data_IF_891259229216
#
_entry.id   IF_891259229216
#
_cell.length_a   1.000
_cell.length_b   1.000
_cell.length_c   1.000
_cell.angle_alpha   90.00
_cell.angle_beta   90.00
_cell.angle_gamma   90.00
#
_symmetry.space_group_name_H-M   'P 1'
#
loop_
_entity.id
_entity.type
_entity.pdbx_description
1 polymer ?
#
# COMPACT_ATOMS: atom_id res chain seq x y z
N UNK A 1 -5.36 -15.94 5.43
CA UNK A 1 -5.79 -17.75 6.58
C UNK A 1 -4.93 -18.55 5.81
N UNK A 2 -4.05 -18.96 6.19
CA UNK A 2 -3.37 -20.39 5.80
C UNK A 2 -3.75 -21.77 6.62
N UNK A 3 -4.09 -22.44 6.28
CA UNK A 3 -4.64 -23.54 6.93
C UNK A 3 -3.53 -24.84 6.80
N UNK A 4 -3.08 -25.40 7.61
CA UNK A 4 -2.54 -26.93 7.43
C UNK A 4 -2.87 -28.00 8.33
N UNK A 5 -2.26 -28.82 7.64
CA UNK A 5 -3.57 -30.42 8.01
C UNK A 5 -2.27 -31.29 8.36
N UNK A 6 -2.48 -31.47 9.82
CA UNK A 6 -1.09 -32.61 10.08
C UNK A 6 -1.99 -34.13 10.42
N UNK A 7 -1.38 -35.26 9.70
CA UNK A 7 -1.94 -36.54 9.82
C UNK A 7 -0.67 -37.13 10.88
N UNK A 8 -1.68 -37.47 11.96
CA UNK A 8 -1.23 -38.06 13.06
C UNK A 8 -1.22 -39.23 13.44
N UNK A 9 0.10 -39.88 13.90
CA UNK A 9 -0.42 -41.80 13.66
C UNK A 9 0.01 -41.90 15.14
N UNK A 10 -0.89 -42.70 16.34
CA UNK A 10 -0.19 -42.96 17.45
C UNK A 10 -0.22 -44.64 17.50
N UNK A 11 1.06 -45.26 18.27
CA UNK A 11 1.06 -46.83 18.13
C UNK A 11 1.57 -47.24 19.62
N UNK A 12 1.26 -47.65 20.05
CA UNK A 12 1.77 -48.19 21.18
C UNK A 12 2.85 -49.43 20.66
N UNK A 13 3.68 -50.05 21.93
CA UNK A 13 4.65 -50.40 22.00
C UNK A 13 4.91 -52.11 21.92
N UNK A 14 4.05 -52.65 21.80
CA UNK A 14 3.83 -54.15 21.41
C UNK A 14 4.09 -54.54 20.72
N UNK A 15 4.03 -55.88 20.28
CA UNK A 15 4.40 -57.04 19.55
C UNK A 15 3.67 -57.12 18.07
N UNK A 16 2.27 -56.65 18.52
CA UNK A 16 0.94 -56.73 17.30
C UNK A 16 0.34 -55.12 17.24
N UNK A 17 0.91 -54.43 17.84
CA UNK A 17 0.26 -52.97 17.60
C UNK A 17 -0.33 -52.44 16.48
N UNK A 18 -1.49 -51.85 17.03
CA UNK A 18 -2.20 -51.26 15.74
C UNK A 18 -2.01 -49.98 16.10
N UNK A 19 -1.98 -49.18 14.94
CA UNK A 19 -1.84 -47.61 14.95
C UNK A 19 -3.22 -46.93 14.67
N UNK A 20 -3.56 -45.70 16.07
CA UNK A 20 -4.57 -45.00 15.68
C UNK A 20 -4.10 -44.43 15.07
N UNK A 21 -4.91 -43.35 13.84
CA UNK A 21 -5.27 -42.18 13.31
C UNK A 21 -5.80 -40.89 13.43
N UNK A 22 -5.22 -39.78 13.73
CA UNK A 22 -6.08 -38.36 13.71
C UNK A 22 -5.64 -37.64 12.65
N UNK A 23 -6.61 -36.74 12.42
CA UNK A 23 -6.53 -35.34 11.42
C UNK A 23 -6.45 -34.05 12.31
N UNK A 24 -5.48 -33.19 12.94
CA UNK A 24 -5.18 -31.86 13.86
C UNK A 24 -5.19 -30.41 11.86
N UNK A 25 -6.44 -29.77 12.20
CA UNK A 25 -5.95 -28.38 11.34
C UNK A 25 -5.86 -27.72 12.25
N UNK A 26 -4.81 -27.04 11.58
CA UNK A 26 -3.80 -25.80 12.27
C UNK A 26 -4.22 -24.69 11.54
N UNK A 27 -4.60 -23.74 11.85
CA UNK A 27 -5.01 -22.43 11.39
C UNK A 27 -4.33 -20.98 11.65
N UNK A 28 -3.42 -20.58 11.06
CA UNK A 28 -2.77 -19.46 11.28
C UNK A 28 -3.57 -17.96 11.12
N UNK A 29 -3.28 -17.32 12.12
CA UNK A 29 -4.04 -16.70 12.68
C UNK A 29 -2.83 -15.11 11.87
N UNK A 30 -3.19 -13.85 11.25
CA UNK A 30 -2.73 -12.92 10.35
C UNK A 30 -2.31 -11.51 11.73
N UNK A 31 -0.87 -11.66 11.17
CA UNK A 31 -0.58 -10.64 12.42
C UNK A 31 -0.03 -9.30 11.11
N UNK A 32 -0.55 -8.01 12.03
CA UNK A 32 0.42 -6.88 11.22
C UNK A 32 1.80 -6.72 11.40
N UNK A 33 2.29 -7.53 9.96
CA UNK A 33 3.73 -7.95 9.78
C UNK A 33 4.56 -7.35 8.70
N UNK A 34 3.44 -6.64 7.59
CA UNK A 34 4.00 -5.90 6.85
C UNK A 34 3.53 -4.52 6.77
N UNK A 35 4.28 -3.94 6.46
CA UNK A 35 3.45 -2.16 5.96
C UNK A 35 3.35 -1.89 4.65
N UNK A 36 2.68 -0.82 4.63
CA UNK A 36 2.03 -0.61 2.93
C UNK A 36 3.18 -0.21 1.87
N UNK A 37 3.47 -0.97 0.79
CA UNK A 37 4.26 -0.43 -0.18
C UNK A 37 3.38 0.26 -1.67
N UNK A 38 4.22 1.63 -1.59
CA UNK A 38 3.79 2.70 -2.49
C UNK A 38 4.51 2.04 -3.75
N UNK A 39 3.90 2.00 -4.90
CA UNK A 39 4.75 2.12 -6.19
C UNK A 39 3.93 3.57 -7.50
N UNK A 40 4.80 3.85 -7.81
CA UNK A 40 4.65 4.73 -8.80
C UNK A 40 4.40 4.26 -10.47
N UNK A 41 2.91 3.68 -10.64
CA UNK A 41 3.03 3.16 -11.62
C UNK A 41 3.54 4.29 -12.91
N UNK A 42 2.73 5.22 -12.92
CA UNK A 42 2.96 6.52 -13.70
C UNK A 42 3.00 7.73 -13.27
N UNK A 43 4.36 8.70 -14.19
CA UNK A 43 4.84 10.11 -13.49
C UNK A 43 4.58 10.61 -15.16
N UNK A 44 3.90 11.92 -14.81
CA UNK A 44 4.19 13.00 -16.23
C UNK A 44 4.42 13.65 -15.54
N UNK A 45 6.05 14.20 -15.75
CA UNK A 45 6.48 15.26 -15.51
C UNK A 45 7.71 15.56 -16.05
N UNK A 46 8.02 17.00 -16.67
CA UNK A 46 7.80 17.78 -15.68
C UNK A 46 6.31 18.38 -15.94
N UNK A 47 5.56 19.34 -15.05
CA UNK A 47 4.22 19.77 -14.85
C UNK A 47 4.34 21.18 -15.62
N UNK A 48 3.36 21.38 -16.83
CA UNK A 48 3.41 22.68 -17.17
C UNK A 48 2.91 23.99 -15.95
N UNK A 49 3.30 25.13 -16.08
CA UNK A 49 2.91 25.92 -14.67
C UNK A 49 1.42 26.35 -14.95
N UNK A 50 0.74 26.44 -16.34
CA UNK A 50 -0.55 26.60 -16.90
C UNK A 50 -1.23 25.55 -16.92
N UNK A 51 -1.07 24.42 -16.49
CA UNK A 51 -1.26 23.23 -15.83
C UNK A 51 -2.80 23.87 -15.15
N UNK A 52 -4.28 23.15 -15.91
CA UNK A 52 -5.57 23.03 -15.62
C UNK A 52 -5.68 22.48 -13.89
N UNK A 53 -5.93 22.93 -13.21
CA UNK A 53 -6.75 22.04 -12.06
C UNK A 53 -7.31 20.67 -12.56
N UNK A 54 -6.56 19.86 -11.27
CA UNK A 54 -7.12 18.32 -11.98
C UNK A 54 -6.47 17.82 -13.00
N UNK A 55 -4.79 18.23 -13.34
CA UNK A 55 -4.34 17.53 -14.33
C UNK A 55 -3.56 16.57 -13.50
N UNK A 56 -3.57 15.26 -14.36
CA UNK A 56 -3.08 13.99 -13.44
C UNK A 56 -1.31 14.21 -13.55
N UNK A 57 -1.03 14.15 -12.55
CA UNK A 57 0.68 14.10 -11.99
C UNK A 57 1.00 12.66 -12.39
N UNK A 58 0.48 11.73 -11.30
CA UNK A 58 0.97 10.65 -10.88
C UNK A 58 0.34 9.62 -11.18
N UNK A 59 -0.21 7.94 -10.97
CA UNK A 59 -0.60 7.09 -11.16
C UNK A 59 0.21 6.06 -9.62
N UNK A 60 -0.58 5.90 -8.64
CA UNK A 60 0.09 5.48 -7.59
C UNK A 60 -0.64 4.28 -7.27
N UNK A 61 -0.10 3.18 -6.82
CA UNK A 61 -0.80 2.07 -6.42
C UNK A 61 -0.01 1.35 -5.25
N UNK A 62 -0.63 1.54 -4.32
CA UNK A 62 -0.27 0.79 -2.90
C UNK A 62 -0.93 -0.71 -2.51
N UNK A 63 -0.13 -1.37 -1.61
CA UNK A 63 -0.42 -2.78 -1.88
C UNK A 63 0.42 -3.11 -0.20
N UNK A 64 -0.82 -3.72 0.62
CA UNK A 64 -0.15 -4.49 1.56
C UNK A 64 -0.23 -6.14 1.33
N UNK A 65 0.65 -6.75 1.85
CA UNK A 65 1.15 -8.37 1.54
C UNK A 65 -0.19 -8.67 2.99
N UNK A 66 -0.65 -7.94 4.26
CA UNK A 66 -1.07 -8.52 5.16
C UNK A 66 -3.22 -8.83 4.66
N UNK A 67 -3.47 -9.48 5.59
CA UNK A 67 -4.92 -9.65 4.91
C UNK A 67 -5.87 -9.11 6.23
N UNK A 68 -7.12 -9.03 5.30
CA UNK A 68 -8.24 -7.85 6.22
C UNK A 68 -8.17 -6.45 6.52
N UNK A 69 -8.39 -5.74 8.12
CA UNK A 69 -7.47 -4.88 8.10
C UNK A 69 -6.34 -4.15 8.19
N UNK A 70 -5.90 -5.74 8.01
CA UNK A 70 -3.91 -5.47 8.49
C UNK A 70 -3.19 -4.81 7.10
N UNK A 71 -3.98 -5.82 5.85
CA UNK A 71 -4.29 -5.08 4.20
C UNK A 71 -4.63 -4.05 4.31
N UNK A 72 -5.65 -3.17 4.96
CA UNK A 72 -6.14 -2.23 4.19
C UNK A 72 -5.58 -1.23 4.62
N UNK A 73 -5.22 -0.74 2.98
CA UNK A 73 -4.59 0.53 3.49
C UNK A 73 -5.13 2.32 3.31
N UNK A 74 -4.76 3.24 3.09
CA UNK A 74 -4.97 4.91 3.31
C UNK A 74 -3.91 5.29 2.88
N UNK A 75 -4.63 6.34 1.87
CA UNK A 75 -3.35 7.34 1.28
C UNK A 75 -3.39 8.42 1.63
N UNK A 76 -2.38 9.35 2.06
CA UNK A 76 -2.69 10.89 1.91
C UNK A 76 -1.39 11.45 1.27
N UNK A 77 -1.73 12.79 1.26
CA UNK A 77 -0.59 14.07 0.70
C UNK A 77 -0.10 14.79 1.43
N UNK A 78 1.04 15.19 1.78
CA UNK A 78 1.18 16.23 2.67
C UNK A 78 1.08 17.17 2.65
N UNK A 79 1.25 18.04 3.93
CA UNK A 79 0.09 19.45 3.97
C UNK A 79 0.87 20.48 2.54
N UNK A 80 0.25 21.79 2.60
CA UNK A 80 0.84 22.64 1.95
C UNK A 80 1.39 22.43 0.60
N UNK A 81 1.23 21.44 -0.05
CA UNK A 81 1.20 21.59 -1.54
C UNK A 81 0.08 21.48 -2.60
N UNK A 82 0.12 22.05 -3.57
CA UNK A 82 -0.86 22.06 -4.28
C UNK A 82 -1.15 20.63 -5.28
N UNK A 83 -1.36 19.95 -4.66
CA UNK A 83 -1.63 18.61 -5.43
C UNK A 83 -2.72 17.90 -4.11
N UNK A 84 -3.36 16.96 -4.74
CA UNK A 84 -4.33 15.87 -3.98
C UNK A 84 -4.23 14.39 -4.79
N UNK A 85 -4.83 13.56 -3.75
CA UNK A 85 -4.74 12.20 -4.54
C UNK A 85 -6.67 12.00 -4.46
N UNK A 86 -6.79 11.39 -5.57
CA UNK A 86 -8.27 10.69 -5.67
C UNK A 86 -8.16 9.39 -5.63
N UNK A 87 -8.72 8.76 -4.88
CA UNK A 87 -8.85 7.20 -4.54
C UNK A 87 -10.06 6.99 -6.06
N UNK A 88 -9.01 5.65 -6.78
CA UNK A 88 -9.45 5.18 -7.72
C UNK A 88 -9.72 3.74 -7.43
N UNK A 89 -10.11 2.59 -7.93
CA UNK A 89 -10.17 0.86 -7.81
C UNK A 89 -9.34 0.48 -7.07
N UNK A 90 -9.11 -0.29 -6.02
CA UNK A 90 -8.57 -1.18 -5.54
C UNK A 90 -6.95 -0.53 -5.14
N UNK A 91 -7.22 0.17 -4.23
CA UNK A 91 -6.02 1.18 -3.74
C UNK A 91 -5.08 1.79 -4.83
N UNK A 92 -5.79 2.16 -6.39
CA UNK A 92 -4.63 2.74 -7.13
C UNK A 92 -5.57 4.20 -6.41
N UNK A 93 -4.15 5.29 -6.36
CA UNK A 93 -4.57 6.59 -6.56
C UNK A 93 -4.02 7.32 -7.45
N UNK A 94 -4.61 8.45 -8.05
CA UNK A 94 -4.27 9.65 -9.05
C UNK A 94 -3.97 10.80 -8.00
N UNK A 95 -2.94 10.97 -8.34
CA UNK A 95 -1.81 12.67 -7.98
C UNK A 95 -2.79 13.45 -9.02
N UNK A 96 -3.33 14.73 -8.39
CA UNK A 96 -3.94 15.94 -9.78
C UNK A 96 -3.22 17.17 -8.84
N UNK A 97 -3.56 17.84 -10.44
CA UNK A 97 -3.11 19.61 -9.46
C UNK A 97 -4.42 19.70 -8.91
N UNK A 98 -4.11 21.29 -7.97
CA UNK A 98 -5.28 21.90 -7.23
C UNK A 98 -5.64 23.13 -7.52
N UNK A 99 -5.05 23.46 -8.25
CA UNK A 99 -4.64 25.19 -8.87
C UNK A 99 -3.44 24.81 -9.62
N UNK A 100 -3.55 26.37 -10.85
CA UNK A 100 -2.14 26.25 -11.50
C UNK A 100 -0.89 26.81 -10.60
N UNK A 101 -0.17 26.32 -10.96
CA UNK A 101 1.31 26.27 -10.29
C UNK A 101 2.31 27.74 -11.01
N UNK A 102 2.86 28.14 -10.60
CA UNK A 102 4.08 29.21 -10.65
C UNK A 102 5.34 28.77 -10.66
N UNK A 103 6.03 29.03 -11.72
CA UNK A 103 7.56 28.41 -11.78
C UNK A 103 8.78 29.16 -11.00
N UNK A 104 8.24 30.21 -11.19
CA UNK A 104 8.89 31.82 -10.68
C UNK A 104 8.80 31.80 -9.05
N UNK A 105 7.95 30.81 -8.94
CA UNK A 105 7.62 30.98 -7.31
C UNK A 105 8.06 29.99 -6.68
N UNK A 106 7.53 28.52 -7.08
CA UNK A 106 8.29 27.30 -6.67
C UNK A 106 8.80 26.85 -8.18
N UNK A 107 9.80 26.31 -8.53
CA UNK A 107 10.44 25.64 -9.42
C UNK A 107 9.69 24.17 -9.37
N UNK A 108 10.23 23.50 -8.19
CA UNK A 108 9.72 22.14 -8.04
C UNK A 108 8.87 21.93 -6.47
N UNK A 109 8.07 21.12 -6.51
CA UNK A 109 7.42 20.27 -5.38
C UNK A 109 7.82 19.05 -5.05
N UNK A 110 8.39 18.81 -3.91
CA UNK A 110 8.38 17.68 -3.17
C UNK A 110 6.97 16.87 -2.78
N UNK A 111 6.36 16.71 -3.35
CA UNK A 111 4.69 15.76 -2.62
C UNK A 111 5.42 14.50 -2.33
N UNK A 112 4.75 14.55 -0.50
CA UNK A 112 5.31 13.49 0.29
C UNK A 112 3.78 12.86 0.50
N UNK A 113 3.57 11.53 0.00
CA UNK A 113 2.87 10.57 0.46
C UNK A 113 2.86 9.52 1.41
N UNK A 114 2.04 9.25 2.09
CA UNK A 114 2.16 8.46 3.45
C UNK A 114 0.79 7.38 3.06
N UNK A 115 1.35 6.34 3.31
CA UNK A 115 0.17 5.33 2.74
C UNK A 115 0.50 4.29 4.33
N UNK A 116 -0.56 4.17 4.75
CA UNK A 116 -1.22 3.60 6.33
C UNK A 116 -2.49 2.52 6.08
N UNK A 117 -1.56 1.58 6.58
CA UNK A 117 -2.75 0.36 7.10
C UNK A 117 -3.41 0.21 8.15
N UNK A 118 -4.48 -0.54 8.42
CA UNK A 118 -5.94 -0.36 9.55
C UNK A 118 -5.36 -1.54 10.37
N UNK A 119 -4.32 -1.77 10.49
CA UNK A 119 -3.27 -2.88 11.61
C UNK A 119 -3.31 -2.57 12.99
N UNK A 120 -2.81 -3.45 13.86
CA UNK A 120 -2.70 -2.64 15.46
C UNK A 120 -1.76 -3.67 15.79
N UNK A 121 -0.22 -2.88 15.98
CA UNK A 121 -0.23 -1.85 16.02
C UNK A 121 -0.30 -1.38 14.30
N UNK A 122 -0.64 0.07 13.65
CA UNK A 122 -0.42 0.31 12.45
C UNK A 122 0.93 0.90 11.90
N UNK A 123 1.39 0.01 11.09
CA UNK A 123 2.35 0.07 9.72
C UNK A 123 1.94 1.68 9.07
N UNK A 124 3.17 2.20 8.36
CA UNK A 124 3.08 3.28 7.40
C UNK A 124 4.68 2.89 6.81
N UNK A 125 4.37 3.54 5.50
CA UNK A 125 5.47 4.06 4.76
C UNK A 125 5.35 5.16 3.97
N UNK A 126 6.40 6.09 3.87
CA UNK A 126 6.57 7.07 3.62
C UNK A 126 7.26 7.09 2.02
N UNK A 127 6.40 8.00 1.21
CA UNK A 127 7.52 8.11 -0.05
C UNK A 127 7.13 9.62 -0.71
N UNK A 128 8.30 10.42 -1.28
CA UNK A 128 8.14 11.30 -1.91
C UNK A 128 8.53 11.58 -3.76
N UNK A 129 7.51 11.83 -4.06
CA UNK A 129 7.56 12.46 -5.31
C UNK A 129 8.39 13.84 -5.58
N UNK A 130 9.15 13.62 -6.59
CA UNK A 130 9.60 15.10 -7.45
C UNK A 130 9.13 15.60 -8.05
N UNK A 131 8.40 16.61 -8.29
CA UNK A 131 7.33 17.09 -9.25
C UNK A 131 7.96 18.58 -10.11
N UNK A 132 9.04 18.72 -11.00
CA UNK A 132 9.49 20.14 -11.48
C UNK A 132 8.57 20.77 -12.42
N UNK A 133 8.39 22.21 -11.92
CA UNK A 133 7.20 22.91 -12.91
C UNK A 133 8.30 23.62 -13.74
N UNK A 134 7.54 23.45 -14.93
CA UNK A 134 8.18 23.98 -16.79
C UNK A 134 7.27 25.01 -17.28
N UNK A 135 8.10 25.94 -17.99
CA UNK A 135 7.08 27.29 -18.48
C UNK A 135 6.29 26.80 -19.79
N UNK A 136 5.68 27.42 -20.33
CA UNK A 136 4.99 27.09 -21.39
C UNK A 136 5.61 27.70 -22.59
#
# INVERSE_FOLDING_TARGET
ASLHELYVQAKDRGPSAVAGHCRVLVSLLDVNDNAPEVTLTSVSTPVLEDAPPGTVIAVISVLDRDSGDNGRVSCEVGPDVPFELHSSFRNYYTLVTTQALDRELVPEYNVSITARDMGSPALLTHSVLTVPVSDV
#
